data_IF_864382932956
#
_entry.id   IF_864382932956
#
_cell.length_a   1.000
_cell.length_b   1.000
_cell.length_c   1.000
_cell.angle_alpha   90.00
_cell.angle_beta   90.00
_cell.angle_gamma   90.00
#
_symmetry.space_group_name_H-M   'P 1'
#
loop_
_entity.id
_entity.type
_entity.pdbx_description
1 polymer ?
#
# COMPACT_ATOMS: atom_id res chain seq x y z
N UNK A 1 -31.67 -0.42 5.96
CA UNK A 1 -30.75 0.42 6.58
C UNK A 1 -29.59 0.82 5.83
N UNK A 2 -29.65 2.28 5.39
CA UNK A 2 -28.81 3.19 4.46
C UNK A 2 -27.86 3.14 4.99
N UNK A 3 -26.59 2.54 4.46
CA UNK A 3 -25.07 2.63 4.74
C UNK A 3 -24.32 4.01 4.13
N UNK A 4 -24.90 4.99 5.47
CA UNK A 4 -23.93 6.49 5.64
C UNK A 4 -22.36 6.15 5.83
N UNK A 5 -21.88 6.25 4.73
CA UNK A 5 -20.50 6.07 4.61
C UNK A 5 -20.02 7.40 5.39
N UNK A 6 -19.25 7.52 6.81
CA UNK A 6 -19.21 9.07 7.24
C UNK A 6 -18.38 10.00 6.33
N UNK A 7 -18.74 10.85 6.88
CA UNK A 7 -18.27 12.36 5.66
C UNK A 7 -17.00 12.77 5.94
N UNK A 8 -16.43 12.19 7.12
CA UNK A 8 -15.46 12.13 7.77
C UNK A 8 -14.03 11.56 6.72
N UNK A 9 -14.54 10.13 6.25
CA UNK A 9 -14.08 9.15 5.14
C UNK A 9 -14.07 9.77 3.99
N UNK A 10 -15.15 10.31 3.66
CA UNK A 10 -15.11 11.02 2.01
C UNK A 10 -14.49 11.89 2.13
N UNK A 11 -13.93 12.85 3.07
CA UNK A 11 -13.07 14.22 3.10
C UNK A 11 -11.84 13.31 3.26
N UNK A 12 -11.54 12.87 4.10
CA UNK A 12 -9.62 11.85 3.67
C UNK A 12 -9.44 11.10 3.06
N UNK A 13 -10.87 10.57 1.82
CA UNK A 13 -10.42 9.81 0.79
C UNK A 13 -10.47 11.21 -0.11
N UNK A 14 -10.95 12.26 -0.11
CA UNK A 14 -10.63 13.25 -1.07
C UNK A 14 -8.77 14.11 -1.18
N UNK A 15 -8.78 14.11 -0.12
CA UNK A 15 -7.59 15.17 0.15
C UNK A 15 -6.20 13.92 -0.34
N UNK A 16 -6.81 12.43 -0.02
CA UNK A 16 -5.66 11.83 -0.42
C UNK A 16 -5.99 11.48 -2.04
N UNK A 17 -6.73 11.15 -2.42
CA UNK A 17 -6.80 11.59 -3.75
C UNK A 17 -6.17 12.46 -4.73
N UNK A 18 -6.27 13.75 -3.71
CA UNK A 18 -5.50 15.35 -4.39
C UNK A 18 -4.03 15.51 -4.55
N UNK A 19 -3.52 14.58 -3.79
CA UNK A 19 -2.17 14.40 -2.87
C UNK A 19 -1.39 13.05 -3.99
N UNK A 20 -2.40 12.27 -4.30
CA UNK A 20 -1.19 10.94 -4.51
C UNK A 20 -1.97 11.17 -6.45
N UNK A 21 -2.93 11.54 -6.97
CA UNK A 21 -2.86 11.85 -8.33
C UNK A 21 -1.99 12.13 -9.62
N UNK A 22 -0.84 12.80 -8.68
CA UNK A 22 0.45 12.82 -9.67
C UNK A 22 1.92 11.27 -9.98
N UNK A 23 1.98 11.27 -8.23
CA UNK A 23 2.84 10.19 -8.13
C UNK A 23 2.83 8.83 -7.94
N UNK A 24 1.41 8.19 -7.57
CA UNK A 24 1.79 7.12 -7.36
C UNK A 24 0.18 6.47 -7.85
N UNK A 25 0.56 5.18 -8.70
CA UNK A 25 -0.55 4.72 -9.33
C UNK A 25 -1.90 4.27 -8.69
N UNK A 26 -3.12 3.36 -8.84
CA UNK A 26 -4.04 3.36 -8.50
C UNK A 26 -3.96 2.33 -7.46
N UNK A 27 -2.96 0.77 -7.64
CA UNK A 27 -2.39 0.17 -7.09
C UNK A 27 -2.12 0.23 -5.93
N UNK A 28 -0.97 1.23 -5.81
CA UNK A 28 0.12 1.71 -4.73
C UNK A 28 -1.04 2.69 -3.54
N UNK A 29 -1.95 3.66 -4.29
CA UNK A 29 -2.73 3.99 -3.67
C UNK A 29 -3.78 3.25 -2.82
N UNK A 30 -4.36 2.56 -3.44
CA UNK A 30 -5.10 0.94 -2.39
C UNK A 30 -4.52 0.19 -1.61
N UNK A 31 -2.94 -0.07 -1.59
CA UNK A 31 -2.31 -0.84 -0.74
C UNK A 31 -1.91 0.57 0.55
N UNK A 32 -1.69 1.60 0.55
CA UNK A 32 -1.76 2.79 1.33
C UNK A 32 -2.85 2.82 2.20
N UNK A 33 -3.89 2.86 1.10
CA UNK A 33 -5.05 2.93 2.04
C UNK A 33 -5.59 2.07 2.98
N UNK A 34 -4.87 0.38 2.48
CA UNK A 34 -5.24 -1.02 3.07
C UNK A 34 -4.43 -0.96 4.35
N UNK A 35 -3.22 -0.37 4.43
CA UNK A 35 -2.37 0.25 5.06
C UNK A 35 -3.18 0.61 6.83
N UNK A 36 -3.41 2.06 6.31
CA UNK A 36 -3.96 3.38 6.63
C UNK A 36 -5.31 2.39 7.70
N UNK A 37 -6.16 1.59 6.69
CA UNK A 37 -7.31 1.60 7.67
C UNK A 37 -7.08 -0.07 8.32
N UNK A 38 -6.17 -0.66 8.00
CA UNK A 38 -5.42 -2.83 9.10
C UNK A 38 -4.87 -1.34 10.25
N UNK A 39 -4.26 -0.54 9.53
CA UNK A 39 -2.82 -0.49 10.28
C UNK A 39 -1.56 -1.50 10.94
N UNK A 40 -1.99 -2.11 9.36
CA UNK A 40 -0.89 -3.17 9.01
C UNK A 40 0.96 -2.17 8.55
N UNK A 41 1.72 -2.86 8.80
CA UNK A 41 2.80 -2.30 8.26
C UNK A 41 3.45 -3.16 7.08
N UNK A 42 2.72 -4.32 6.97
CA UNK A 42 3.47 -5.53 5.81
C UNK A 42 2.33 -6.15 4.97
N UNK A 43 2.16 -6.44 3.60
CA UNK A 43 1.81 -7.02 3.07
C UNK A 43 2.47 -8.05 2.35
N UNK A 44 1.66 -9.42 2.41
CA UNK A 44 2.55 -10.55 1.54
C UNK A 44 1.73 -10.36 0.31
N UNK A 45 2.16 -10.30 -1.36
CA UNK A 45 1.64 -10.17 -2.40
C UNK A 45 2.73 -11.48 -3.25
N UNK A 46 1.80 -11.90 -4.26
CA UNK A 46 2.99 -12.57 -5.62
C UNK A 46 3.87 -11.97 -5.85
N UNK A 47 4.88 -12.26 -6.24
CA UNK A 47 6.18 -12.15 -7.17
C UNK A 47 5.68 -11.29 -8.48
N UNK A 48 6.35 -10.20 -9.19
CA UNK A 48 6.16 -9.30 -10.36
C UNK A 48 5.40 -8.55 -9.67
N UNK A 49 5.43 -8.16 -8.40
CA UNK A 49 4.28 -6.47 -8.47
C UNK A 49 5.43 -5.44 -8.20
N UNK A 50 6.52 -5.66 -8.50
CA UNK A 50 7.43 -4.01 -8.34
C UNK A 50 7.07 -3.36 -9.10
N UNK A 51 6.74 -3.24 -10.48
CA UNK A 51 6.32 -2.38 -11.39
C UNK A 51 5.01 -1.72 -10.99
N UNK A 52 3.85 -2.46 -10.35
CA UNK A 52 2.94 -1.65 -9.88
C UNK A 52 3.04 -1.06 -8.04
N UNK A 53 4.54 -1.20 -8.07
CA UNK A 53 4.74 -0.80 -6.44
C UNK A 53 5.96 -0.07 -6.77
N UNK A 54 6.14 0.72 -7.70
CA UNK A 54 7.58 1.27 -8.61
C UNK A 54 7.72 2.36 -7.64
N UNK A 55 6.96 3.07 -7.54
CA UNK A 55 7.32 4.74 -6.70
C UNK A 55 7.65 4.71 -5.37
N UNK A 56 6.53 3.58 -4.65
CA UNK A 56 6.73 3.58 -3.49
C UNK A 56 8.19 3.16 -2.65
N UNK A 57 8.59 2.14 -3.93
CA UNK A 57 9.82 1.09 -3.56
C UNK A 57 11.20 2.45 -4.00
N UNK A 58 11.01 3.14 -5.30
CA UNK A 58 11.90 3.63 -5.60
C UNK A 58 12.00 5.14 -4.30
N UNK A 59 10.74 5.61 -3.92
CA UNK A 59 10.82 6.57 -2.55
C UNK A 59 11.02 6.27 -1.46
N UNK A 60 11.32 4.71 -1.07
CA UNK A 60 11.88 4.29 0.19
C UNK A 60 10.91 4.25 0.91
N UNK A 61 9.38 3.98 0.15
CA UNK A 61 8.26 3.95 1.58
C UNK A 61 7.75 2.82 1.47
N UNK A 62 8.45 1.62 0.91
CA UNK A 62 8.50 0.47 1.09
C UNK A 62 9.50 -0.72 0.76
N UNK A 63 9.89 -1.55 1.38
CA UNK A 63 10.84 -2.73 1.34
C UNK A 63 10.12 -3.50 1.24
N UNK A 64 10.72 -4.52 0.27
CA UNK A 64 10.72 -5.64 -0.51
C UNK A 64 11.39 -6.34 0.33
N UNK A 65 10.72 -7.74 0.97
CA UNK A 65 11.53 -9.05 0.97
C UNK A 65 11.35 -10.27 0.45
N UNK A 66 11.47 -11.10 -0.75
CA UNK A 66 11.47 -12.10 -0.95
C UNK A 66 11.65 -13.37 0.16
N UNK A 67 10.19 -14.14 0.09
CA UNK A 67 9.61 -14.70 1.37
C UNK A 67 10.34 -16.50 0.89
N UNK A 68 11.02 -17.27 1.26
CA UNK A 68 10.49 -18.99 0.97
C UNK A 68 9.40 -19.30 0.87
N UNK A 69 8.43 -19.05 1.23
CA UNK A 69 7.08 -19.02 1.17
C UNK A 69 6.42 -19.00 -0.30
N UNK A 70 5.62 -20.19 -0.67
CA UNK A 70 4.89 -19.99 -2.05
C UNK A 70 4.31 -21.03 -2.52
N UNK A 71 3.18 -21.16 -3.65
CA UNK A 71 2.85 -22.14 -3.96
C UNK A 71 3.54 -22.88 -5.06
N UNK A 72 3.81 -24.22 -5.10
CA UNK A 72 4.32 -25.41 -5.82
C UNK A 72 3.88 -26.22 -6.18
N UNK A 73 3.91 -26.52 -7.74
CA UNK A 73 3.44 -27.70 -8.39
C UNK A 73 4.33 -28.84 -8.69
N UNK A 74 4.50 -29.89 -8.38
CA UNK A 74 5.34 -30.96 -8.87
C UNK A 74 7.02 -30.34 -8.63
N UNK A 75 7.00 -29.30 -7.75
CA UNK A 75 8.24 -29.00 -7.04
C UNK A 75 8.73 -27.97 -7.51
N UNK A 76 7.84 -27.18 -8.95
CA UNK A 76 7.72 -25.92 -9.77
C UNK A 76 7.07 -24.85 -8.93
N UNK A 77 7.93 -23.48 -8.22
CA UNK A 77 7.22 -22.41 -8.06
C UNK A 77 6.44 -22.17 -8.92
N UNK A 78 5.42 -22.23 -8.28
CA UNK A 78 4.28 -21.34 -9.39
C UNK A 78 3.42 -20.23 -8.65
N UNK A 79 4.12 -19.44 -7.68
CA UNK A 79 3.31 -18.50 -6.84
C UNK A 79 4.98 -18.41 -5.89
N UNK A 80 5.69 -17.41 -6.02
CA UNK A 80 6.55 -16.74 -4.79
C UNK A 80 5.87 -15.71 -4.52
N UNK A 81 5.95 -15.69 -2.73
CA UNK A 81 5.58 -14.52 -2.22
C UNK A 81 6.47 -13.57 -1.61
N UNK A 82 6.41 -12.44 -1.90
CA UNK A 82 7.15 -11.00 -1.23
C UNK A 82 6.60 -10.57 -0.21
N UNK A 83 7.10 -9.99 0.49
CA UNK A 83 6.71 -9.78 1.44
C UNK A 83 6.93 -7.88 1.44
N UNK A 84 6.18 -7.28 1.14
CA UNK A 84 6.32 -5.84 1.11
C UNK A 84 6.01 -4.80 2.75
N UNK A 85 7.23 -4.33 2.87
CA UNK A 85 6.63 -3.34 4.30
C UNK A 85 7.42 -2.21 4.47
N UNK A 86 6.12 -1.38 5.30
CA UNK A 86 6.48 0.01 5.24
C UNK A 86 7.65 0.09 6.11
N UNK A 87 8.48 1.50 5.48
CA UNK A 87 9.67 1.97 6.17
C UNK A 87 9.60 2.61 7.13
N UNK A 88 10.28 3.44 8.10
CA UNK A 88 9.57 4.79 9.00
C UNK A 88 8.60 5.72 7.84
N UNK A 89 9.77 6.18 6.58
CA UNK A 89 8.89 7.08 5.73
C UNK A 89 7.74 6.74 4.96
N UNK A 90 7.57 5.45 4.88
CA UNK A 90 6.19 5.05 4.33
C UNK A 90 4.75 5.08 5.58
N UNK A 91 5.12 4.59 7.20
CA UNK A 91 4.65 4.80 8.23
C UNK A 91 3.92 6.32 8.02
N UNK A 92 4.81 6.94 8.31
CA UNK A 92 4.81 8.88 8.10
C UNK A 92 3.85 9.34 7.19
N UNK A 93 4.20 8.75 6.14
CA UNK A 93 2.98 8.85 4.41
C UNK A 93 1.84 8.26 4.99
N UNK A 94 1.25 7.13 5.76
CA UNK A 94 -0.08 6.44 5.88
C UNK A 94 -0.49 7.26 6.86
N UNK A 95 0.12 7.85 8.06
CA UNK A 95 -0.12 8.57 9.01
C UNK A 95 -0.75 9.87 8.58
N UNK A 96 -0.04 10.42 7.58
CA UNK A 96 -0.74 12.23 7.51
C UNK A 96 -2.01 11.85 6.42
N UNK A 97 -1.75 10.25 5.56
CA UNK A 97 -3.28 10.00 4.92
C UNK A 97 -4.03 10.04 5.66
N UNK A 98 -4.01 8.95 6.75
CA UNK A 98 -5.00 9.15 7.74
C UNK A 98 -5.59 10.27 8.18
N UNK A 99 -4.49 11.60 8.88
CA UNK A 99 -5.01 12.36 9.16
C UNK A 99 -5.61 13.56 8.73
N UNK A 100 -5.51 13.18 7.51
CA UNK A 100 -6.00 14.09 6.06
C UNK A 100 -4.94 15.28 5.84
N UNK A 101 -4.33 15.04 6.30
CA UNK A 101 -2.99 16.52 6.42
C UNK A 101 -1.92 16.32 4.92
N UNK A 102 -1.99 17.60 4.30
CA UNK A 102 -1.03 17.64 2.73
C UNK A 102 0.42 17.49 3.23
N UNK A 103 0.95 16.56 2.32
CA UNK A 103 2.62 16.75 2.30
C UNK A 103 3.02 17.72 1.97
N UNK A 104 3.51 18.87 2.54
CA UNK A 104 4.58 20.06 2.49
C UNK A 104 5.69 19.63 1.78
#
# INVERSE_FOLDING_TARGET
>A
MEGKIPRKSIQQYKANLALLHGRYGEFERRLLEQFAQTNSSSVQLNTGRELDLYYLLRDGHLTARADSGGMFIGGMPVAQLVTYSLTSSGQALVKRMKAGSPLS
#
